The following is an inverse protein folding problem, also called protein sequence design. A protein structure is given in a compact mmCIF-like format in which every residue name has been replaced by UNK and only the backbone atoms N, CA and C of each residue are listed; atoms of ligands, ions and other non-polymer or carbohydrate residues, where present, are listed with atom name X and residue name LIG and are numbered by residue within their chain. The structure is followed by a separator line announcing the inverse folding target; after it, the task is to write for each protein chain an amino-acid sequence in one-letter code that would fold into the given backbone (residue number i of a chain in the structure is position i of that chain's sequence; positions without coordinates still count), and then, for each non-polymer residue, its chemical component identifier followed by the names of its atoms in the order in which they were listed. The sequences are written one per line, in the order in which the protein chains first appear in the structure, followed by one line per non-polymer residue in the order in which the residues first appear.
data_IF_752010439007
#
_entry.id   IF_752010439007
#
_cell.length_a   1.000
_cell.length_b   1.000
_cell.length_c   1.000
_cell.angle_alpha   90.00
_cell.angle_beta   90.00
_cell.angle_gamma   90.00
#
_symmetry.space_group_name_H-M   'P 1'
#
loop_
_entity.id
_entity.type
_entity.pdbx_description
1 polymer ?
#
# COMPACT_ATOMS: atom_id res chain seq x y z
N UNK A 1 -15.98 8.08 -6.13
CA UNK A 1 -16.57 9.37 -5.31
C UNK A 1 -17.16 9.52 -3.86
N UNK A 2 -17.80 8.36 -3.66
CA UNK A 2 -18.62 7.63 -2.37
C UNK A 2 -17.20 7.48 -1.51
N UNK A 3 -16.32 7.45 -1.48
CA UNK A 3 -14.65 7.29 -0.34
C UNK A 3 -14.92 8.47 0.24
N UNK A 4 -14.80 9.52 0.11
CA UNK A 4 -15.02 10.62 0.82
C UNK A 4 -15.45 10.38 2.24
N UNK A 5 -14.44 10.85 3.30
CA UNK A 5 -14.62 10.76 5.07
C UNK A 5 -16.45 11.69 5.20
N UNK A 6 -17.65 10.58 5.46
CA UNK A 6 -18.80 11.12 5.29
C UNK A 6 -19.79 9.99 4.62
N UNK A 7 -19.29 9.53 3.50
CA UNK A 7 -20.20 8.72 2.57
C UNK A 7 -20.20 7.58 2.72
N UNK A 8 -18.82 6.91 3.48
CA UNK A 8 -18.61 4.99 3.87
C UNK A 8 -20.39 4.34 4.15
N UNK A 9 -20.66 4.59 4.78
CA UNK A 9 -22.07 4.02 5.59
C UNK A 9 -23.33 4.08 4.54
N UNK A 10 -23.01 5.08 3.41
CA UNK A 10 -24.04 5.35 2.43
C UNK A 10 -23.54 4.27 1.36
N UNK A 11 -22.56 4.22 1.44
CA UNK A 11 -21.75 2.92 0.17
C UNK A 11 -21.50 1.73 0.90
N UNK A 12 -21.87 1.30 2.35
CA UNK A 12 -21.99 0.14 2.16
C UNK A 12 -23.68 -0.19 2.57
N UNK A 13 -24.53 0.69 2.71
CA UNK A 13 -25.54 0.84 2.64
C UNK A 13 -26.30 0.39 0.67
N UNK A 14 -25.59 0.83 -0.47
CA UNK A 14 -25.65 0.30 -1.47
C UNK A 14 -24.97 -0.89 -1.92
N UNK A 15 -23.64 -1.28 -1.08
CA UNK A 15 -23.07 -2.15 -1.84
C UNK A 15 -23.69 -3.25 -1.43
N UNK A 16 -23.92 -3.89 -0.45
CA UNK A 16 -24.38 -4.70 0.35
C UNK A 16 -25.46 -5.70 -0.69
N UNK A 17 -26.85 -4.87 -0.65
CA UNK A 17 -28.17 -5.46 -1.34
C UNK A 17 -27.30 -5.95 -2.94
N UNK A 18 -26.59 -5.35 -2.95
CA UNK A 18 -25.68 -5.72 -5.09
C UNK A 18 -24.99 -7.14 -4.61
N UNK A 19 -24.50 -7.08 -3.49
CA UNK A 19 -23.72 -8.74 -3.05
C UNK A 19 -24.57 -9.74 -3.08
N UNK A 20 -26.05 -9.46 -2.18
CA UNK A 20 -26.71 -10.37 -2.05
C UNK A 20 -27.85 -10.75 -2.73
N UNK A 21 -27.59 -9.96 -4.56
CA UNK A 21 -28.74 -10.71 -5.01
C UNK A 21 -28.48 -11.74 -5.88
N UNK A 22 -28.87 -12.83 -5.68
CA UNK A 22 -29.57 -13.92 -6.27
C UNK A 22 -29.09 -14.53 -7.73
N UNK A 23 -28.07 -14.73 -7.84
CA UNK A 23 -27.92 -14.59 -9.63
C UNK A 23 -27.62 -13.75 -10.24
N UNK A 24 -26.68 -12.67 -9.45
CA UNK A 24 -25.85 -11.87 -10.09
C UNK A 24 -24.85 -12.15 -10.74
N UNK A 25 -23.66 -12.03 -11.88
CA UNK A 25 -23.02 -12.46 -12.34
C UNK A 25 -22.15 -12.45 -11.32
N UNK A 26 -20.79 -12.97 -11.28
CA UNK A 26 -19.81 -13.32 -10.18
C UNK A 26 -18.93 -12.14 -10.32
N UNK A 27 -18.70 -11.63 -11.37
CA UNK A 27 -17.60 -10.11 -11.72
C UNK A 27 -18.41 -9.33 -11.38
N UNK A 28 -19.47 -8.91 -11.45
CA UNK A 28 -20.23 -7.43 -10.95
C UNK A 28 -20.51 -7.98 -9.21
N UNK A 29 -20.36 -9.37 -8.72
CA UNK A 29 -20.24 -9.50 -7.45
C UNK A 29 -19.01 -8.87 -6.85
N UNK A 30 -18.39 -9.42 -7.55
CA UNK A 30 -16.60 -9.38 -6.94
C UNK A 30 -16.39 -7.95 -6.98
N UNK A 31 -16.85 -7.43 -7.95
CA UNK A 31 -16.44 -5.69 -7.94
C UNK A 31 -17.23 -5.18 -6.73
N UNK A 32 -18.20 -5.59 -6.67
CA UNK A 32 -19.14 -4.66 -5.25
C UNK A 32 -18.16 -5.15 -4.23
N UNK A 33 -18.23 -6.41 -4.28
CA UNK A 33 -16.94 -6.75 -2.94
C UNK A 33 -15.78 -5.52 -2.73
N UNK A 34 -14.70 -5.74 -4.03
CA UNK A 34 -13.85 -4.72 -3.87
C UNK A 34 -13.84 -3.36 -3.93
N UNK A 35 -15.18 -2.81 -3.79
CA UNK A 35 -15.69 -1.29 -3.59
C UNK A 35 -15.85 -1.64 -1.93
N UNK A 36 -16.61 -2.84 -1.18
CA UNK A 36 -17.07 -2.86 -0.13
C UNK A 36 -15.55 -3.07 1.14
N UNK A 37 -14.40 -3.63 0.23
CA UNK A 37 -13.45 -3.34 1.15
C UNK A 37 -13.08 -2.01 1.27
N UNK A 38 -13.11 -1.11 -0.05
CA UNK A 38 -11.93 0.21 0.46
C UNK A 38 -12.85 1.10 1.52
N UNK A 39 -14.81 0.49 1.39
CA UNK A 39 -15.47 1.16 2.44
C UNK A 39 -14.90 0.87 3.79
N UNK A 40 -14.71 -0.45 4.34
CA UNK A 40 -14.57 -1.24 5.52
C UNK A 40 -13.32 -0.60 5.54
N UNK A 41 -12.20 -0.77 4.71
CA UNK A 41 -10.53 0.38 5.38
C UNK A 41 -11.04 2.02 5.61
N UNK A 42 -11.76 2.54 4.58
CA UNK A 42 -11.79 3.90 5.60
C UNK A 42 -12.85 3.91 7.27
N UNK A 43 -13.63 2.71 7.06
CA UNK A 43 -14.36 3.21 8.28
C UNK A 43 -13.36 2.12 9.65
N UNK A 44 -12.06 1.58 9.07
CA UNK A 44 -11.58 1.05 10.57
C UNK A 44 -11.75 -0.22 10.91
N UNK A 45 -12.55 -0.67 9.60
CA UNK A 45 -12.83 -1.84 9.84
C UNK A 45 -12.12 -3.22 8.59
N UNK A 46 -10.79 -3.21 9.66
CA UNK A 46 -9.71 -4.00 8.44
C UNK A 46 -10.27 -5.62 8.54
N UNK A 47 -10.85 -5.89 9.44
CA UNK A 47 -11.18 -7.89 9.59
C UNK A 47 -12.15 -7.73 8.38
N UNK A 48 -13.51 -6.93 8.32
CA UNK A 48 -14.12 -7.03 7.01
C UNK A 48 -13.63 -7.01 5.87
N UNK A 49 -12.81 -5.94 5.83
CA UNK A 49 -11.93 -5.53 4.69
C UNK A 49 -11.26 -6.25 3.55
N UNK A 50 -10.24 -7.12 5.15
CA UNK A 50 -9.89 -8.77 4.64
C UNK A 50 -10.49 -9.73 4.65
N UNK A 51 -11.37 -10.11 5.06
CA UNK A 51 -12.77 -11.29 4.63
C UNK A 51 -13.29 -10.76 3.56
N UNK A 52 -13.49 -10.02 3.06
CA UNK A 52 -14.13 -9.75 1.51
C UNK A 52 -13.08 -10.49 0.60
N UNK A 53 -11.67 -9.08 0.74
CA UNK A 53 -10.49 -9.50 -0.34
C UNK A 53 -10.16 -10.81 -0.25
N UNK A 54 -9.90 -11.67 0.97
CA UNK A 54 -9.82 -12.87 0.53
C UNK A 54 -10.67 -14.27 0.04
N UNK A 55 -12.30 -13.91 0.80
CA UNK A 55 -13.33 -14.45 -0.35
C UNK A 55 -13.32 -14.08 -1.79
N UNK A 56 -12.82 -13.28 -2.11
CA UNK A 56 -12.90 -13.23 -3.55
C UNK A 56 -11.73 -14.00 -4.13
N UNK A 57 -10.55 -14.09 -3.41
CA UNK A 57 -9.18 -14.90 -3.90
C UNK A 57 -9.34 -16.55 -3.67
N UNK A 58 -10.40 -17.07 -2.49
CA UNK A 58 -10.80 -18.08 -2.29
C UNK A 58 -12.12 -18.60 -3.56
N UNK A 59 -12.72 -17.61 -4.16
CA UNK A 59 -13.17 -17.70 -5.22
C UNK A 59 -13.02 -17.54 -6.38
N UNK A 60 -11.74 -17.64 -6.54
CA UNK A 60 -10.97 -17.79 -7.72
C UNK A 60 -11.01 -16.49 -8.37
N UNK A 61 -11.31 -15.42 -7.64
CA UNK A 61 -11.12 -14.29 -8.50
C UNK A 61 -9.86 -13.59 -8.27
N UNK A 62 -8.70 -13.40 -8.99
CA UNK A 62 -7.62 -12.66 -8.55
C UNK A 62 -7.39 -11.67 -9.07
N UNK A 63 -6.78 -10.65 -9.08
CA UNK A 63 -6.22 -9.11 -9.95
C UNK A 63 -5.49 -8.49 -8.90
N UNK A 64 -4.82 -7.68 -9.33
CA UNK A 64 -3.70 -7.04 -8.97
C UNK A 64 -4.26 -6.34 -7.60
N UNK A 65 -5.43 -5.24 -7.97
CA UNK A 65 -5.93 -4.72 -7.35
C UNK A 65 -6.00 -5.15 -5.86
N UNK A 66 -6.51 -6.39 -6.17
CA UNK A 66 -7.47 -7.74 -4.62
C UNK A 66 -5.92 -8.19 -3.85
N UNK A 67 -4.99 -8.63 -5.04
CA UNK A 67 -3.46 -8.94 -3.89
C UNK A 67 -3.03 -7.55 -3.48
N UNK A 68 -3.01 -6.00 -4.24
CA UNK A 68 -2.62 -5.18 -3.34
C UNK A 68 -3.36 -4.54 -2.35
N UNK A 69 -4.43 -5.25 -2.67
CA UNK A 69 -5.28 -4.47 -1.20
C UNK A 69 -5.22 -5.29 0.26
N UNK A 70 -5.14 -7.08 -0.29
CA UNK A 70 -5.24 -8.19 0.60
C UNK A 70 -3.63 -7.32 1.45
N UNK A 71 -2.57 -7.42 0.61
CA UNK A 71 -1.18 -7.21 1.28
C UNK A 71 -1.15 -6.51 2.15
N UNK A 72 -2.02 -4.81 1.38
CA UNK A 72 -1.77 -3.51 2.27
C UNK A 72 -2.71 -3.34 3.54
N UNK A 73 -3.90 -4.48 3.43
CA UNK A 73 -4.59 -4.72 4.26
C UNK A 73 -3.83 -5.48 5.66
N UNK A 74 -3.41 -6.54 5.60
CA UNK A 74 -2.53 -7.21 6.45
C UNK A 74 -1.53 -6.75 6.91
N UNK A 75 -0.74 -6.13 6.15
CA UNK A 75 0.41 -5.37 7.31
C UNK A 75 -0.29 -4.02 7.63
N UNK A 76 -1.39 -3.25 7.54
CA UNK A 76 -1.57 -2.85 8.23
C UNK A 76 -2.34 -3.12 9.66
N UNK A 77 -3.04 -4.30 9.88
CA UNK A 77 -3.37 -5.13 10.95
C UNK A 77 -2.13 -6.14 11.74
N UNK A 78 -1.12 -5.73 11.11
CA UNK A 78 0.34 -6.38 11.63
C UNK A 78 0.25 -8.14 11.22
N UNK A 79 -0.57 -8.78 10.81
CA UNK A 79 -0.52 -9.89 10.87
C UNK A 79 0.46 -10.77 10.48
N UNK A 80 1.03 -12.10 10.68
CA UNK A 80 1.96 -12.57 10.57
C UNK A 80 3.09 -12.22 9.08
N UNK A 81 4.13 -11.65 9.76
CA UNK A 81 4.77 -11.09 8.42
C UNK A 81 5.12 -12.47 7.30
N UNK A 82 6.02 -13.86 7.86
CA UNK A 82 5.65 -14.60 7.21
C UNK A 82 4.78 -14.98 5.99
N UNK A 83 3.81 -14.87 6.36
CA UNK A 83 2.77 -15.45 5.93
C UNK A 83 2.41 -14.09 4.87
N UNK A 84 2.50 -12.77 5.55
CA UNK A 84 1.58 -11.76 4.67
C UNK A 84 3.06 -11.81 3.15
N UNK A 85 4.59 -11.53 3.92
CA UNK A 85 5.61 -11.76 2.74
C UNK A 85 5.09 -12.75 1.89
N UNK A 86 5.15 -14.01 2.03
CA UNK A 86 4.82 -15.34 0.80
C UNK A 86 3.61 -14.79 0.07
N UNK A 87 2.93 -13.90 0.27
CA UNK A 87 1.54 -13.28 -0.46
C UNK A 87 1.96 -12.06 -1.14
N UNK A 88 2.68 -11.18 -1.18
CA UNK A 88 3.18 -9.87 -1.58
C UNK A 88 3.93 -10.68 -2.12
N UNK A 89 4.98 -12.08 -1.99
CA UNK A 89 5.81 -12.68 -3.30
C UNK A 89 4.98 -13.11 -4.47
N UNK A 90 4.16 -13.72 -3.70
CA UNK A 90 2.99 -14.04 -5.44
C UNK A 90 2.33 -13.23 -6.05
N UNK A 91 2.10 -12.33 -5.24
CA UNK A 91 1.52 -11.05 -5.68
C UNK A 91 2.58 -10.59 -6.87
N UNK A 92 3.77 -10.28 -6.60
CA UNK A 92 4.61 -9.56 -7.14
C UNK A 92 4.94 -10.65 -8.58
N UNK A 93 4.82 -11.79 -8.22
CA UNK A 93 5.15 -13.22 -9.72
C UNK A 93 4.24 -13.06 -10.89
N UNK A 94 2.76 -12.74 -10.07
CA UNK A 94 1.12 -12.75 -10.54
C UNK A 94 1.43 -10.69 -11.38
N UNK A 95 2.03 -9.86 -11.07
CA UNK A 95 2.27 -8.51 -11.83
C UNK A 95 3.41 -7.84 -11.32
N UNK A 96 4.22 -8.14 -11.40
CA UNK A 96 5.98 -7.34 -11.02
C UNK A 96 5.79 -6.03 -11.63
N UNK A 97 5.14 -5.23 -12.39
CA UNK A 97 4.65 -3.69 -12.97
C UNK A 97 3.58 -3.16 -12.14
N UNK A 98 2.78 -3.38 -10.89
CA UNK A 98 2.23 -3.26 -9.80
C UNK A 98 2.73 -2.21 -8.89
N UNK A 99 2.11 -1.08 -9.11
CA UNK A 99 3.07 -0.48 -8.34
C UNK A 99 2.84 -0.61 -6.49
N UNK A 100 1.44 -0.81 -6.13
CA UNK A 100 0.73 -1.29 -4.84
C UNK A 100 1.88 -2.61 -4.42
N UNK A 101 1.64 -3.18 -5.34
CA UNK A 101 2.30 -4.49 -5.07
C UNK A 101 3.92 -4.27 -4.64
N UNK A 102 4.34 -3.82 -5.46
CA UNK A 102 6.28 -3.67 -4.96
C UNK A 102 5.97 -2.76 -3.78
N UNK A 103 5.10 -1.86 -3.62
CA UNK A 103 5.39 -0.99 -2.18
C UNK A 103 5.15 -2.26 -0.90
N UNK A 104 4.22 -3.21 -1.15
CA UNK A 104 3.95 -3.87 0.12
C UNK A 104 4.29 -4.86 0.08
N UNK A 105 5.78 -5.24 -0.93
CA UNK A 105 6.56 -6.06 -0.86
C UNK A 105 8.08 -6.03 -0.56
N UNK A 106 7.97 -4.15 -1.07
CA UNK A 106 9.55 -3.51 -0.11
C UNK A 106 8.93 -3.44 1.57
N UNK A 107 7.79 -3.26 1.50
CA UNK A 107 7.23 -2.76 3.20
C UNK A 107 8.00 -4.41 3.78
N UNK A 108 7.30 -5.47 3.62
CA UNK A 108 7.48 -6.58 3.98
C UNK A 108 8.86 -7.19 4.17
N UNK A 109 9.96 -6.69 3.09
CA UNK A 109 11.20 -6.91 3.05
C UNK A 109 11.66 -6.36 4.38
N UNK A 110 11.63 -4.79 4.34
CA UNK A 110 11.87 -4.09 5.15
C UNK A 110 11.62 -4.36 6.37
N UNK A 111 10.50 -4.72 6.97
CA UNK A 111 10.33 -5.26 8.47
C UNK A 111 11.11 -6.46 9.19
N UNK A 112 10.94 -7.31 7.88
CA UNK A 112 11.85 -8.52 8.00
C UNK A 112 13.27 -8.32 8.30
N UNK A 113 14.08 -7.16 7.98
CA UNK A 113 15.36 -6.85 8.18
C UNK A 113 16.15 -6.98 7.10
N UNK A 114 15.30 -7.80 5.72
CA UNK A 114 15.95 -7.41 4.58
C UNK A 114 16.30 -6.98 3.38
N UNK A 115 17.49 -5.77 4.23
CA UNK A 115 17.23 -4.33 3.73
C UNK A 115 17.59 -4.08 2.52
N UNK A 116 18.15 -4.99 1.97
CA UNK A 116 18.54 -5.26 0.39
C UNK A 116 17.67 -5.36 -0.65
N UNK A 117 17.08 -7.01 -0.14
CA UNK A 117 15.78 -6.74 -0.66
C UNK A 117 15.16 -5.20 -1.52
N UNK A 118 14.51 -5.12 0.41
CA UNK A 118 13.62 -3.92 0.29
C UNK A 118 13.65 -2.95 -0.75
N UNK A 119 15.46 -2.65 -0.39
CA UNK A 119 15.79 -1.58 -1.73
C UNK A 119 15.85 -1.65 -3.20
N UNK A 120 15.77 -3.12 -3.51
CA UNK A 120 15.95 -3.34 -4.81
C UNK A 120 14.67 -3.22 -5.55
N UNK A 121 13.77 -3.83 -4.38
CA UNK A 121 11.90 -3.42 -5.18
C UNK A 121 11.50 -2.21 -4.74
N UNK A 122 12.33 -1.25 -3.88
CA UNK A 122 11.49 -0.12 -4.23
C UNK A 122 12.27 0.56 -4.85
N UNK A 123 13.28 0.75 -5.39
CA UNK A 123 14.27 1.27 -6.59
C UNK A 123 13.40 1.07 -7.84
N UNK A 124 13.31 -0.55 -7.83
CA UNK A 124 12.42 -0.78 -9.37
C UNK A 124 11.09 0.28 -9.31
N UNK A 125 10.27 0.42 -8.02
CA UNK A 125 8.93 1.16 -7.77
C UNK A 125 9.02 2.50 -8.20
N UNK A 126 10.00 3.32 -7.55
CA UNK A 126 10.38 4.56 -7.40
C UNK A 126 10.34 4.91 -9.42
N UNK A 127 11.60 3.53 -9.79
CA UNK A 127 11.70 3.99 -11.23
C UNK A 127 10.75 4.07 -11.98
N UNK A 128 10.34 3.25 -11.77
CA UNK A 128 8.06 3.08 -13.04
C UNK A 128 7.24 3.81 -12.23
N UNK A 129 7.62 4.42 -10.96
CA UNK A 129 6.20 5.44 -10.29
C UNK A 129 6.92 6.39 -9.63
N UNK A 130 7.03 7.26 -11.28
CA UNK A 130 8.51 8.90 -10.51
C UNK A 130 7.23 10.08 -9.73
N UNK A 131 5.44 9.50 -9.46
CA UNK A 131 4.90 10.42 -8.52
C UNK A 131 4.47 9.67 -7.23
N UNK A 132 4.79 8.79 -7.06
CA UNK A 132 4.01 7.75 -6.37
C UNK A 132 4.68 8.19 -4.82
N UNK A 133 3.91 8.98 -3.90
CA UNK A 133 4.55 9.20 -2.39
C UNK A 133 4.50 7.88 -1.87
N UNK A 134 4.10 7.02 -1.58
CA UNK A 134 3.82 5.95 -0.62
C UNK A 134 5.70 5.25 -1.25
N UNK A 135 5.83 5.14 -2.11
CA UNK A 135 6.74 4.62 -3.17
C UNK A 135 8.67 5.57 -2.53
N UNK A 136 8.39 6.81 -2.69
CA UNK A 136 9.12 7.75 -1.85
C UNK A 136 9.20 7.59 -0.56
N UNK A 137 8.38 7.65 0.30
CA UNK A 137 8.41 7.50 1.43
C UNK A 137 8.77 6.55 1.97
N UNK A 138 8.58 5.32 1.80
CA UNK A 138 9.50 3.80 1.99
C UNK A 138 10.55 3.63 1.72
N UNK A 139 11.25 4.40 0.64
CA UNK A 139 12.24 4.22 -0.04
C UNK A 139 13.36 5.16 0.77
N UNK A 140 12.76 6.54 1.33
CA UNK A 140 13.61 7.16 2.31
C UNK A 140 14.08 6.09 3.26
N UNK A 141 12.79 5.37 4.26
CA UNK A 141 13.14 4.75 5.28
C UNK A 141 14.17 3.23 5.00
N UNK A 142 14.03 2.99 4.02
CA UNK A 142 14.79 1.50 3.67
C UNK A 142 16.21 2.36 3.24
N UNK A 143 16.52 3.45 2.38
CA UNK A 143 18.07 4.00 2.51
C UNK A 143 18.40 4.79 3.45
N UNK A 144 17.63 5.10 4.65
CA UNK A 144 18.15 5.61 5.97
C UNK A 144 18.72 4.73 6.74
N UNK A 145 18.05 3.45 6.80
CA UNK A 145 17.91 2.14 7.22
C UNK A 145 19.67 1.31 6.98
N UNK A 146 19.91 1.35 5.44
CA UNK A 146 20.67 1.23 4.73
C UNK A 146 22.37 2.13 5.13
N UNK A 147 22.24 3.44 5.72
CA UNK A 147 23.13 4.54 5.90
C UNK A 147 23.53 4.77 4.56
N UNK A 148 22.30 5.21 3.75
CA UNK A 148 22.28 5.33 2.40
C UNK A 148 21.92 7.11 2.27
N UNK A 149 22.68 8.00 2.64
CA UNK A 149 21.83 9.27 3.10
C UNK A 149 21.94 9.96 1.57
N UNK A 150 22.87 9.93 0.91
CA UNK A 150 22.55 10.94 -0.24
C UNK A 150 21.20 10.36 -0.95
N UNK A 151 21.33 9.31 -1.13
CA UNK A 151 19.97 8.68 -1.90
C UNK A 151 18.68 8.72 -1.07
N UNK A 152 18.78 8.91 0.57
CA UNK A 152 17.11 9.30 1.13
C UNK A 152 17.31 10.86 1.03
N UNK A 153 18.31 11.94 0.72
CA UNK A 153 18.63 13.09 0.74
C UNK A 153 17.70 13.32 -1.05
N UNK A 154 18.11 12.36 -2.32
CA UNK A 154 17.90 12.70 -3.62
C UNK A 154 16.00 12.19 -3.23
N UNK A 155 15.71 11.14 -2.65
CA UNK A 155 14.07 10.48 -2.62
C UNK A 155 13.41 11.92 -2.14
N UNK A 156 14.00 12.13 -0.78
CA UNK A 156 13.10 13.29 -0.16
C UNK A 156 12.88 14.81 -1.13
N UNK A 157 13.75 15.28 -1.89
CA UNK A 157 13.45 16.15 -3.01
C UNK A 157 12.15 15.64 -4.01
N UNK A 158 12.23 14.56 -4.65
CA UNK A 158 11.45 13.70 -5.12
C UNK A 158 10.33 13.87 -4.76
N UNK A 159 9.81 12.92 -3.36
CA UNK A 159 9.38 12.77 -2.52
C UNK A 159 8.09 14.82 -2.58
N UNK A 160 9.16 15.61 -2.36
CA UNK A 160 8.22 16.92 -2.18
C UNK A 160 7.23 17.60 -3.50
N UNK A 161 7.77 16.71 -4.79
CA UNK A 161 7.42 17.23 -6.19
C UNK A 161 6.29 16.50 -6.31
N UNK A 162 5.78 15.12 -5.44
CA UNK A 162 4.95 14.10 -6.02
C UNK A 162 3.41 15.20 -5.07
N UNK A 163 2.76 14.90 -6.26
CA UNK A 163 1.08 15.29 -5.94
C UNK A 163 0.16 14.36 -5.19
N UNK A 164 0.12 14.92 -4.16
CA UNK A 164 -0.83 13.85 -3.12
C UNK A 164 -2.57 13.59 -3.53
N UNK A 165 -3.24 12.15 -3.55
CA UNK A 165 -4.33 12.04 -4.07
C UNK A 165 -5.35 11.81 -3.08
N UNK A 166 -6.26 11.58 -3.39
CA UNK A 166 -7.65 11.10 -2.18
C UNK A 166 -6.89 9.13 -1.92
N UNK A 167 -6.18 9.26 -2.86
CA UNK A 167 -5.59 7.64 -2.35
C UNK A 167 -4.29 7.34 -1.28
N UNK A 168 -3.77 8.41 -1.32
CA UNK A 168 -2.33 8.30 -0.35
C UNK A 168 -2.62 7.96 1.31
N UNK A 169 -1.73 7.29 1.32
CA UNK A 169 -2.07 6.95 2.62
C UNK A 169 -1.64 7.53 3.88
N UNK A 170 -0.39 7.70 3.50
CA UNK A 170 1.02 8.47 4.18
C UNK A 170 0.32 10.27 4.65
N UNK A 171 0.28 10.14 5.90
CA UNK A 171 0.42 11.84 6.28
C UNK A 171 1.04 13.01 5.49
N UNK A 172 0.62 14.38 5.44
CA UNK A 172 1.49 15.67 5.33
C UNK A 172 2.49 15.48 6.78
N UNK A 173 2.11 15.04 7.47
CA UNK A 173 2.88 15.37 8.85
C UNK A 173 3.89 14.39 8.83
N UNK A 174 3.55 12.70 8.25
CA UNK A 174 4.88 12.00 8.30
C UNK A 174 5.45 12.54 7.40
N UNK A 175 5.38 13.02 6.28
CA UNK A 175 5.81 13.30 5.27
C UNK A 175 6.89 14.37 5.60
N UNK A 176 6.74 15.45 6.44
CA UNK A 176 7.52 16.60 6.57
C UNK A 176 8.30 15.56 7.80
N UNK A 177 7.89 15.08 8.78
CA UNK A 177 8.79 14.81 9.99
C UNK A 177 9.90 14.39 9.22
N UNK A 178 9.65 12.91 8.41
CA UNK A 178 10.37 12.14 7.63
C UNK A 178 11.63 12.83 7.35
N UNK A 179 11.13 13.75 5.96
CA UNK A 179 12.23 14.83 5.21
C UNK A 179 12.90 15.57 6.17
N UNK A 180 12.73 15.86 7.53
CA UNK A 180 13.16 16.55 8.67
C UNK A 180 14.36 15.90 9.18
N UNK A 181 13.81 14.70 9.39
CA UNK A 181 15.35 13.40 10.02
C UNK A 181 16.10 13.31 8.67
N UNK A 182 15.99 13.33 7.33
CA UNK A 182 16.76 13.26 6.48
C UNK A 182 17.88 14.37 6.34
N UNK A 183 17.32 15.49 6.73
CA UNK A 183 17.90 16.65 6.99
C UNK A 183 18.93 17.14 7.88
N UNK A 184 18.42 16.65 9.24
CA UNK A 184 19.06 16.74 10.17
C UNK A 184 20.36 15.51 10.31
N UNK A 185 20.01 14.58 10.09
CA UNK A 185 21.43 13.73 9.50
C UNK A 185 22.15 14.59 8.66
N UNK A 186 22.03 14.95 7.62
CA UNK A 186 23.15 15.65 6.52
C UNK A 186 23.60 17.10 7.33
N UNK A 187 23.19 17.91 8.30
CA UNK A 187 23.35 18.35 8.86
C UNK A 187 24.71 18.47 9.77
N UNK A 188 24.11 17.07 10.38
CA UNK A 188 25.34 16.76 12.22
C UNK A 188 26.65 16.02 11.03
N UNK A 189 26.42 15.62 9.55
CA UNK A 189 27.53 14.90 9.09
C UNK A 189 28.76 15.92 8.48
N UNK A 190 28.08 17.35 8.47
CA UNK A 190 29.45 18.64 7.81
C UNK A 190 29.87 19.27 8.40
N UNK A 191 29.40 18.99 9.68
CA UNK A 191 30.22 19.83 11.12
C UNK A 191 30.93 18.79 11.89
#
# INVERSE_FOLDING_TARGET
MLLRTGYADEAEKVLDPIIRVKGLAPEKKNLAKQQRCMVYYKQGRLDEAIEDAQSMMNEGYRNSSIYGMLGYFKLLRNDDLDETTKLCEEAYDYNSDDRDIKDNLSICYFRKGEYEKAEKISDELVGSAPNFVEGFYHGIQIAMKLNKYDKAAEYAEKLKECKRSGMTTVTEEEVNKLIQEVKNHNENTIG
#
